data_IF_482997061197
#
_entry.id   IF_482997061197
#
_cell.length_a   1.000
_cell.length_b   1.000
_cell.length_c   1.000
_cell.angle_alpha   90.00
_cell.angle_beta   90.00
_cell.angle_gamma   90.00
#
_symmetry.space_group_name_H-M   'P 1'
#
loop_
_entity.id
_entity.type
_entity.pdbx_description
1 polymer ?
#
# COMPACT_ATOMS: atom_id res chain seq x y z
N UNK A 1 -10.89 -10.53 11.43
CA UNK A 1 -10.04 -11.65 11.18
C UNK A 1 -8.92 -10.75 10.43
N UNK A 2 -7.88 -10.90 10.88
CA UNK A 2 -6.23 -10.06 10.18
C UNK A 2 -6.14 -11.17 9.63
N UNK A 3 -5.63 -10.81 8.42
CA UNK A 3 -4.77 -12.25 7.61
C UNK A 3 -3.43 -12.28 7.48
N UNK A 4 -3.14 -11.36 8.28
CA UNK A 4 -1.62 -11.51 8.71
C UNK A 4 0.10 -10.95 7.51
N UNK A 5 -1.21 -10.76 6.45
CA UNK A 5 -0.34 -10.38 4.58
C UNK A 5 -0.33 -8.72 5.02
N UNK A 6 0.85 -8.45 4.48
CA UNK A 6 1.36 -6.80 4.00
C UNK A 6 0.84 -7.12 2.52
N UNK A 7 0.23 -5.50 2.90
CA UNK A 7 -0.23 -4.82 1.49
C UNK A 7 1.01 -3.69 1.07
N UNK A 8 1.60 -3.78 0.28
CA UNK A 8 2.57 -2.48 -0.44
C UNK A 8 2.36 -2.11 -1.62
N UNK A 9 2.15 -0.89 -1.80
CA UNK A 9 1.47 -0.21 -2.78
C UNK A 9 2.20 0.66 -2.92
N UNK A 10 2.31 1.93 -3.71
CA UNK A 10 2.29 3.77 -4.14
C UNK A 10 1.62 4.28 -4.72
N UNK A 11 1.50 5.28 -4.35
CA UNK A 11 0.49 6.24 -4.16
C UNK A 11 0.91 7.63 -4.32
N UNK A 12 0.18 8.61 -5.27
CA UNK A 12 0.50 10.16 -4.79
C UNK A 12 -0.35 10.93 -4.07
N UNK A 13 -1.43 10.00 -3.41
CA UNK A 13 -2.66 10.49 -2.22
C UNK A 13 -2.32 9.42 -1.25
N UNK A 14 -1.60 9.15 -0.06
CA UNK A 14 -1.62 8.63 1.16
C UNK A 14 -3.05 7.99 1.35
N UNK A 15 -3.67 9.63 1.92
CA UNK A 15 -4.97 9.87 2.47
C UNK A 15 -6.31 9.24 1.58
N UNK A 16 -6.33 9.60 0.08
CA UNK A 16 -7.21 9.21 -1.00
C UNK A 16 -7.17 7.14 -0.76
N UNK A 17 -5.83 6.82 -0.88
CA UNK A 17 -5.57 5.43 -0.86
C UNK A 17 -6.02 4.56 0.37
N UNK A 18 -5.80 5.34 1.26
CA UNK A 18 -6.15 4.61 2.63
C UNK A 18 -8.13 4.36 2.62
N UNK A 19 -8.50 5.60 2.46
CA UNK A 19 -9.80 5.65 2.32
C UNK A 19 -10.69 4.84 1.29
N UNK A 20 -10.13 4.82 0.10
CA UNK A 20 -10.47 3.64 -0.52
C UNK A 20 -10.61 2.34 -0.47
N UNK A 21 -9.06 1.99 0.82
CA UNK A 21 -8.96 0.11 0.79
C UNK A 21 -9.67 0.23 2.25
N UNK A 22 -10.32 1.36 2.57
CA UNK A 22 -11.00 1.23 3.92
C UNK A 22 -12.57 1.00 3.37
N UNK A 23 -13.10 1.83 3.13
CA UNK A 23 -14.07 1.82 2.25
C UNK A 23 -14.53 0.48 1.38
N UNK A 24 -13.65 -0.32 1.12
CA UNK A 24 -13.60 -1.62 0.05
C UNK A 24 -14.00 -1.37 -1.15
N UNK A 25 -13.62 -0.03 -1.98
CA UNK A 25 -13.78 0.15 -3.35
C UNK A 25 -12.72 -0.53 -4.07
N UNK A 26 -11.50 -0.76 -3.44
CA UNK A 26 -10.83 -1.84 -4.35
C UNK A 26 -11.06 -3.16 -4.33
N UNK A 27 -11.58 -4.40 -4.94
CA UNK A 27 -11.99 -5.36 -5.26
C UNK A 27 -11.19 -6.35 -4.70
N UNK A 28 -10.31 -6.27 -4.58
CA UNK A 28 -8.96 -7.45 -4.61
C UNK A 28 -8.51 -7.26 -3.10
N UNK A 29 -8.75 -6.06 -2.13
CA UNK A 29 -8.32 -5.78 -0.92
C UNK A 29 -9.65 -5.72 0.05
N UNK A 30 -10.66 -5.80 -0.44
CA UNK A 30 -12.23 -5.55 -0.38
C UNK A 30 -12.08 -6.93 1.20
N UNK A 31 -11.50 -7.67 0.87
CA UNK A 31 -11.94 -8.98 1.93
C UNK A 31 -10.95 -8.66 2.86
N UNK A 32 -9.75 -7.99 2.88
CA UNK A 32 -9.07 -8.07 3.83
C UNK A 32 -8.77 -6.72 4.62
N UNK A 33 -9.96 -6.13 5.03
CA UNK A 33 -10.69 -4.87 5.65
C UNK A 33 -10.55 -5.69 7.41
N UNK A 34 -10.12 -4.17 8.06
CA UNK A 34 -10.07 -3.33 8.26
C UNK A 34 -8.18 -3.74 7.93
N UNK A 35 -7.73 -2.02 7.35
CA UNK A 35 -6.32 -2.01 6.90
C UNK A 35 -5.92 -1.02 8.08
N UNK A 36 -4.54 -1.27 8.77
CA UNK A 36 -3.78 -0.42 9.79
C UNK A 36 -2.78 -0.18 8.55
N UNK A 37 -2.45 1.55 8.69
CA UNK A 37 -0.94 1.84 7.88
C UNK A 37 0.40 1.91 9.17
N UNK A 38 0.80 0.58 9.05
CA UNK A 38 1.73 0.45 9.12
C UNK A 38 3.20 1.17 9.59
N UNK A 39 3.48 1.59 7.86
CA UNK A 39 4.49 2.32 7.44
C UNK A 39 4.45 2.83 6.26
N UNK A 40 4.95 4.24 6.02
CA UNK A 40 4.73 4.90 4.76
C UNK A 40 6.42 5.58 4.42
N UNK A 41 6.33 5.31 3.12
CA UNK A 41 7.99 6.78 2.56
C UNK A 41 7.02 7.94 1.96
N UNK A 42 7.31 9.11 2.10
CA UNK A 42 7.29 10.18 0.89
C UNK A 42 8.23 10.67 -0.12
N UNK A 43 8.24 10.67 -1.57
CA UNK A 43 9.21 11.11 -2.45
C UNK A 43 8.64 12.21 -2.91
N UNK A 44 9.90 13.29 -3.45
CA UNK A 44 9.86 13.97 -4.12
C UNK A 44 9.64 14.02 -5.41
N UNK A 45 10.42 13.02 -6.38
CA UNK A 45 10.47 12.03 -6.91
C UNK A 45 9.61 10.80 -7.40
N UNK A 46 8.93 11.08 -8.28
CA UNK A 46 8.15 9.67 -8.48
C UNK A 46 8.77 8.52 -9.24
N UNK A 47 10.17 9.12 -9.84
CA UNK A 47 10.97 7.85 -9.99
C UNK A 47 11.66 7.41 -8.99
N UNK A 48 11.95 8.19 -8.19
CA UNK A 48 12.47 7.54 -6.48
C UNK A 48 11.17 6.42 -5.70
N UNK A 49 10.15 6.58 -5.72
CA UNK A 49 8.95 6.32 -5.11
C UNK A 49 9.08 4.82 -6.08
N UNK A 50 8.80 4.49 -7.28
CA UNK A 50 8.96 3.76 -8.52
C UNK A 50 9.85 2.47 -7.69
N UNK A 51 11.14 3.28 -7.42
CA UNK A 51 12.58 2.68 -7.33
C UNK A 51 12.55 1.66 -5.89
N UNK A 52 12.01 2.26 -4.97
CA UNK A 52 11.96 1.94 -4.03
C UNK A 52 10.70 0.78 -3.68
N UNK A 53 9.33 1.26 -4.19
CA UNK A 53 8.51 -0.03 -4.07
C UNK A 53 8.85 -1.35 -5.28
N UNK A 54 9.63 -1.21 -6.06
CA UNK A 54 10.39 -2.30 -6.46
C UNK A 54 11.08 -2.91 -5.86
N UNK A 55 11.66 -2.17 -5.48
CA UNK A 55 12.57 -2.92 -4.38
C UNK A 55 11.51 -3.83 -3.08
N UNK A 56 10.92 -3.11 -2.77
CA UNK A 56 9.91 -3.81 -1.35
C UNK A 56 9.37 -4.94 -1.96
N UNK A 57 9.16 -4.80 -3.63
CA UNK A 57 8.13 -6.25 -3.97
C UNK A 57 9.31 -6.92 -4.72
N UNK A 58 10.43 -6.96 -4.97
CA UNK A 58 11.56 -8.06 -4.90
C UNK A 58 12.23 -8.63 -3.76
N UNK A 59 11.83 -8.52 -2.85
CA UNK A 59 12.01 -9.38 -1.75
C UNK A 59 11.49 -10.51 -1.49
N UNK A 60 12.58 -11.02 -2.94
CA UNK A 60 12.59 -12.44 -2.61
C UNK A 60 13.66 -12.92 -1.79
N UNK A 61 12.57 -13.45 -0.21
CA UNK A 61 13.62 -14.64 0.31
C UNK A 61 13.42 -15.63 -0.11
#
# INVERSE_FOLDING_TARGET
HFDGKLYIGYTANLRSRLREHQSGEVISTKPRRPFELIFYEAYKNKEDAKRRERYFKTGKG
#
